data_IF_884534096369
#
_entry.id   IF_884534096369
#
_cell.length_a   1.000
_cell.length_b   1.000
_cell.length_c   1.000
_cell.angle_alpha   90.00
_cell.angle_beta   90.00
_cell.angle_gamma   90.00
#
_symmetry.space_group_name_H-M   'P 1'
#
loop_
_entity.id
_entity.type
_entity.pdbx_description
1 polymer ?
#
# COMPACT_ATOMS: atom_id res chain seq x y z
N UNK A 1 -17.69 -8.51 -9.25
CA UNK A 1 -16.70 -7.85 -8.63
C UNK A 1 -16.13 -8.47 -7.09
N UNK A 2 -15.00 -8.90 -7.33
CA UNK A 2 -14.25 -9.99 -6.12
C UNK A 2 -13.43 -8.99 -5.21
N UNK A 3 -13.85 -8.62 -3.80
CA UNK A 3 -12.64 -7.94 -3.17
C UNK A 3 -11.84 -8.93 -2.62
N UNK A 4 -10.66 -8.67 -2.55
CA UNK A 4 -9.67 -9.27 -1.40
C UNK A 4 -9.09 -9.00 -0.30
N UNK A 5 -8.87 -9.58 0.70
CA UNK A 5 -8.27 -8.95 1.90
C UNK A 5 -6.45 -9.33 2.16
N UNK A 6 -5.91 -8.43 2.82
CA UNK A 6 -4.56 -8.50 3.04
C UNK A 6 -3.79 -9.90 3.29
N UNK A 7 -4.88 -10.78 4.05
CA UNK A 7 -4.08 -11.99 4.06
C UNK A 7 -4.23 -13.02 2.86
N UNK A 8 -5.21 -13.06 2.05
CA UNK A 8 -5.11 -13.83 0.59
C UNK A 8 -4.23 -13.31 -0.15
N UNK A 9 -3.93 -11.95 -0.02
CA UNK A 9 -2.75 -11.49 -1.02
C UNK A 9 -1.38 -11.58 -0.29
N UNK A 10 -1.29 -11.65 0.74
CA UNK A 10 -0.01 -11.78 1.61
C UNK A 10 0.50 -13.68 1.09
N UNK A 11 -0.76 -13.97 1.00
CA UNK A 11 -0.49 -15.78 0.86
C UNK A 11 -0.55 -15.79 -0.89
N UNK A 12 -0.45 -15.39 -1.69
CA UNK A 12 -0.71 -15.29 -3.13
C UNK A 12 1.09 -14.10 -3.47
N UNK A 13 1.36 -13.76 -2.66
CA UNK A 13 3.11 -12.91 -2.69
C UNK A 13 3.86 -13.84 -2.17
N UNK A 14 3.53 -14.49 -1.04
CA UNK A 14 4.95 -14.60 -0.55
C UNK A 14 5.11 -16.39 -0.38
N UNK A 15 3.82 -17.17 -0.78
CA UNK A 15 3.88 -18.86 -0.74
C UNK A 15 4.34 -19.28 0.62
N UNK A 16 3.66 -18.51 1.41
CA UNK A 16 4.20 -19.40 2.54
C UNK A 16 3.50 -20.77 3.68
N UNK A 17 2.26 -20.51 2.90
CA UNK A 17 1.48 -21.75 3.18
C UNK A 17 1.19 -22.20 2.05
N UNK A 18 1.87 -24.03 1.92
CA UNK A 18 0.88 -24.54 0.47
C UNK A 18 -0.23 -24.33 0.07
N UNK A 19 -1.02 -24.32 0.91
CA UNK A 19 -2.86 -24.73 0.78
C UNK A 19 -3.04 -23.73 0.47
N UNK A 20 -3.38 -22.38 1.78
CA UNK A 20 -3.47 -20.88 1.24
C UNK A 20 -2.97 -20.99 -0.10
N UNK A 21 -2.00 -20.68 -0.38
CA UNK A 21 -1.26 -20.15 -1.26
C UNK A 21 -1.85 -20.78 -2.93
N UNK A 22 -1.76 -21.77 -2.98
CA UNK A 22 -2.54 -22.54 -3.88
C UNK A 22 -4.27 -21.92 -4.16
N UNK A 23 -5.04 -21.54 -2.74
CA UNK A 23 -6.09 -21.16 -3.71
C UNK A 23 -6.36 -19.86 -3.86
N UNK A 24 -5.04 -18.57 -3.06
CA UNK A 24 -5.16 -17.53 -3.42
C UNK A 24 -4.78 -17.65 -4.95
N UNK A 25 -4.09 -18.68 -5.40
CA UNK A 25 -3.24 -18.52 -6.76
C UNK A 25 -5.27 -18.49 -7.84
N UNK A 26 -6.03 -19.69 -6.90
CA UNK A 26 -6.70 -20.36 -7.88
C UNK A 26 -8.01 -18.82 -8.03
N UNK A 27 -8.00 -18.31 -6.93
CA UNK A 27 -9.14 -17.12 -6.78
C UNK A 27 -8.42 -15.80 -7.51
N UNK A 28 -7.17 -16.00 -7.88
CA UNK A 28 -7.06 -14.52 -8.99
C UNK A 28 -6.55 -15.49 -10.09
N UNK A 29 -6.24 -16.23 -10.53
CA UNK A 29 -6.28 -16.59 -11.88
C UNK A 29 -7.89 -17.30 -12.83
N UNK A 30 -8.95 -17.43 -11.55
CA UNK A 30 -10.60 -17.54 -11.89
C UNK A 30 -11.09 -16.25 -12.23
N UNK A 31 -10.27 -15.26 -12.23
CA UNK A 31 -11.19 -14.02 -12.09
C UNK A 31 -11.37 -13.63 -13.75
N UNK A 32 -11.09 -14.44 -14.46
CA UNK A 32 -11.27 -14.36 -16.11
C UNK A 32 -11.79 -13.18 -16.64
N UNK A 33 -11.01 -11.68 -16.54
CA UNK A 33 -11.56 -10.31 -17.02
C UNK A 33 -12.51 -10.01 -15.85
N UNK A 34 -12.65 -9.92 -14.69
CA UNK A 34 -12.89 -9.57 -13.88
C UNK A 34 -11.55 -8.66 -12.78
N UNK A 35 -11.73 -7.79 -12.61
CA UNK A 35 -9.89 -7.41 -11.34
C UNK A 35 -10.79 -7.36 -10.24
N UNK A 36 -9.88 -8.33 -9.49
CA UNK A 36 -9.62 -8.18 -7.97
C UNK A 36 -9.29 -6.87 -7.54
N UNK A 37 -10.50 -6.46 -7.13
CA UNK A 37 -10.56 -5.06 -6.00
C UNK A 37 -10.07 -5.15 -4.85
N UNK A 38 -8.61 -4.67 -4.83
CA UNK A 38 -8.18 -4.29 -3.53
C UNK A 38 -8.41 -2.59 -2.91
N UNK A 39 -8.66 -2.49 -1.79
CA UNK A 39 -9.18 -2.00 -1.11
C UNK A 39 -7.51 -0.83 -0.41
N UNK A 40 -7.56 0.39 -0.10
CA UNK A 40 -6.36 1.23 0.39
C UNK A 40 -5.76 0.68 1.71
N UNK A 41 -7.10 0.35 2.42
CA UNK A 41 -6.56 -0.22 3.47
C UNK A 41 -5.97 -1.40 3.59
N UNK A 42 -6.70 -2.33 2.45
CA UNK A 42 -5.81 -3.79 2.04
C UNK A 42 -4.58 -3.51 1.85
N UNK A 43 -4.16 -2.67 0.97
CA UNK A 43 -2.86 -2.38 0.41
C UNK A 43 -1.58 -1.87 1.35
N UNK A 44 -2.13 -0.96 2.35
CA UNK A 44 -1.21 -0.49 3.60
C UNK A 44 -1.46 -1.23 4.36
N UNK A 45 -1.82 -2.39 4.86
CA UNK A 45 -2.07 -3.28 5.34
C UNK A 45 -0.90 -4.11 5.14
N UNK A 46 -0.87 -4.59 3.69
CA UNK A 46 0.22 -5.77 2.68
C UNK A 46 1.30 -5.29 3.17
N UNK A 47 1.54 -3.88 2.48
CA UNK A 47 2.66 -3.03 2.85
C UNK A 47 3.44 -3.63 4.42
N UNK A 48 2.62 -3.09 5.39
CA UNK A 48 3.33 -2.99 6.78
C UNK A 48 3.52 -4.83 6.87
N UNK A 49 2.50 -5.54 6.89
CA UNK A 49 2.94 -6.94 6.66
C UNK A 49 3.87 -7.54 6.30
N UNK A 50 4.30 -7.11 5.00
CA UNK A 50 5.42 -7.31 3.99
C UNK A 50 6.32 -7.10 4.76
N UNK A 51 6.76 -5.84 5.20
CA UNK A 51 7.68 -4.55 5.62
C UNK A 51 8.29 -5.23 6.99
N UNK A 52 7.15 -5.37 8.29
CA UNK A 52 7.62 -5.79 9.36
C UNK A 52 7.38 -7.25 10.10
N UNK A 53 6.15 -7.85 9.73
CA UNK A 53 6.43 -9.39 9.49
C UNK A 53 6.89 -10.23 8.69
N UNK A 54 6.68 -9.73 7.60
CA UNK A 54 7.60 -10.77 6.11
C UNK A 54 9.30 -10.27 6.30
N UNK A 55 9.27 -9.25 6.74
CA UNK A 55 11.12 -8.67 6.48
C UNK A 55 11.38 -8.39 5.03
N UNK A 56 10.25 -8.21 4.15
CA UNK A 56 10.84 -8.05 2.90
C UNK A 56 11.59 -6.64 2.87
N UNK A 57 12.53 -6.22 2.11
CA UNK A 57 13.38 -4.94 1.51
C UNK A 57 12.34 -4.09 1.20
N UNK A 58 11.91 -2.50 1.79
CA UNK A 58 11.27 -1.57 1.40
C UNK A 58 10.95 -1.70 -0.08
N UNK A 59 12.19 -1.46 -0.72
CA UNK A 59 12.43 -1.67 -1.74
C UNK A 59 11.74 -2.60 -3.17
N UNK A 60 11.74 -4.32 -2.45
CA UNK A 60 10.91 -4.85 -2.96
C UNK A 60 9.18 -5.14 -2.67
N UNK A 61 9.15 -4.44 -1.92
CA UNK A 61 7.72 -4.65 -1.00
C UNK A 61 6.52 -3.33 -2.17
N UNK A 62 7.64 -2.01 -2.87
CA UNK A 62 7.23 -1.07 -3.21
C UNK A 62 6.83 -1.61 -4.96
N UNK A 63 7.78 -2.55 -5.17
CA UNK A 63 7.94 -3.14 -6.21
C UNK A 63 7.27 -4.07 -6.60
N UNK A 64 6.58 -5.01 -5.97
CA UNK A 64 5.68 -5.41 -5.50
C UNK A 64 3.85 -5.25 -5.91
N UNK A 65 3.91 -4.10 -4.87
CA UNK A 65 2.87 -2.72 -5.12
C UNK A 65 2.28 -2.55 -6.58
N UNK A 66 3.98 -2.29 -7.26
CA UNK A 66 3.77 -1.70 -8.40
C UNK A 66 3.25 -2.56 -9.72
N UNK A 67 3.85 -3.90 -9.09
CA UNK A 67 3.58 -5.13 -9.88
C UNK A 67 1.32 -5.61 -10.05
N UNK A 68 1.31 -5.18 -8.81
CA UNK A 68 -0.05 -5.08 -8.49
C UNK A 68 -0.65 -4.04 -9.00
N UNK A 69 -0.07 -2.50 -9.14
CA UNK A 69 -0.87 -1.94 -10.12
C UNK A 69 -1.21 -1.67 -11.75
N UNK A 70 0.31 -2.42 -12.14
CA UNK A 70 0.28 -3.00 -13.32
C UNK A 70 -0.33 -3.99 -14.14
N UNK A 71 -0.78 -5.10 -13.27
CA UNK A 71 -1.38 -6.23 -13.42
C UNK A 71 -3.49 -5.64 -13.63
N UNK A 72 -3.60 -6.40 -14.97
CA UNK A 72 -4.94 -6.09 -15.21
C UNK A 72 -6.11 -7.38 -14.78
N UNK A 73 -5.05 -7.79 -13.55
CA UNK A 73 -5.92 -9.25 -12.49
C UNK A 73 -6.41 -8.03 -11.18
N UNK A 74 -6.35 -7.10 -11.24
CA UNK A 74 -6.25 -6.35 -9.92
C UNK A 74 -7.17 -4.72 -10.70
N UNK A 75 -7.69 -4.58 -9.31
CA UNK A 75 -8.40 -3.10 -9.48
C UNK A 75 -7.92 -2.46 -8.31
N UNK A 76 -7.18 -1.96 -8.42
CA UNK A 76 -6.45 -0.71 -6.60
C UNK A 76 -7.12 0.19 -6.59
N UNK A 77 -7.99 0.86 -5.17
CA UNK A 77 -8.70 1.65 -4.82
C UNK A 77 -7.63 3.06 -5.07
N UNK A 78 -8.49 4.21 -5.56
CA UNK A 78 -7.37 5.33 -6.24
C UNK A 78 -6.55 5.04 -6.58
N UNK A 79 -5.76 4.04 -7.74
CA UNK A 79 -5.01 3.48 -8.47
C UNK A 79 -3.78 5.14 -8.47
N UNK A 80 -4.21 6.07 -9.14
CA UNK A 80 -3.31 6.59 -9.51
C UNK A 80 -2.98 7.52 -8.35
N UNK A 81 -3.65 7.46 -7.25
CA UNK A 81 -3.09 8.32 -6.12
C UNK A 81 -1.93 7.51 -4.79
N UNK A 82 -2.12 6.13 -4.98
CA UNK A 82 -1.56 4.81 -4.78
C UNK A 82 -0.16 4.99 -5.68
N UNK A 83 -0.04 4.88 -7.25
CA UNK A 83 1.13 5.78 -7.54
C UNK A 83 1.83 6.10 -7.19
N UNK A 84 1.40 7.98 -7.31
CA UNK A 84 1.95 8.85 -6.38
C UNK A 84 2.45 8.60 -5.15
N UNK A 85 1.57 8.15 -4.40
CA UNK A 85 2.33 8.14 -2.91
C UNK A 85 3.29 6.86 -2.89
N UNK A 86 3.40 5.80 -3.48
CA UNK A 86 4.88 5.29 -3.46
C UNK A 86 5.68 5.42 -4.25
N UNK A 87 5.96 6.48 -5.48
CA UNK A 87 7.14 7.71 -5.47
C UNK A 87 7.32 8.69 -4.65
N UNK A 88 6.59 8.94 -3.67
CA UNK A 88 6.21 10.33 -2.76
C UNK A 88 7.15 9.20 -1.57
N UNK A 89 6.74 8.26 -0.73
CA UNK A 89 7.25 7.21 0.14
C UNK A 89 8.69 6.70 -0.12
N UNK A 90 9.13 6.60 -1.53
CA UNK A 90 10.34 5.73 -2.03
C UNK A 90 11.23 6.93 -1.87
N UNK A 91 11.14 8.18 -2.78
CA UNK A 91 12.08 9.58 -2.22
C UNK A 91 12.11 10.42 -0.85
N UNK A 92 11.41 9.76 -0.41
CA UNK A 92 11.37 10.37 1.25
C UNK A 92 11.57 9.48 2.12
N UNK A 93 11.60 8.62 1.76
CA UNK A 93 12.13 7.18 2.84
C UNK A 93 10.93 6.47 4.04
N UNK A 94 9.90 7.05 3.97
CA UNK A 94 8.78 7.23 4.84
C UNK A 94 8.04 5.92 4.43
N UNK A 95 7.06 5.14 5.28
CA UNK A 95 5.87 4.95 4.81
C UNK A 95 4.72 5.12 4.00
N UNK A 96 4.47 4.01 3.00
CA UNK A 96 3.02 4.23 2.00
C UNK A 96 1.74 4.89 2.84
N UNK A 97 1.72 4.36 4.01
CA UNK A 97 0.78 4.76 4.93
C UNK A 97 1.01 6.30 5.14
N UNK A 98 2.19 7.29 5.40
CA UNK A 98 2.50 8.47 5.56
C UNK A 98 1.76 8.92 4.31
N UNK A 99 2.68 8.46 3.07
CA UNK A 99 2.88 9.47 1.86
C UNK A 99 0.76 9.64 1.63
N UNK A 100 -0.06 8.44 2.08
CA UNK A 100 -1.14 8.33 1.58
C UNK A 100 -1.91 9.11 2.88
N UNK A 101 -1.70 9.34 4.11
CA UNK A 101 -2.29 10.57 4.85
C UNK A 101 -2.05 11.93 4.45
N UNK A 102 -0.98 12.35 4.59
CA UNK A 102 -0.55 13.32 3.73
C UNK A 102 -1.31 13.82 2.55
N UNK A 103 -1.25 13.14 1.64
CA UNK A 103 -2.00 13.31 -0.28
C UNK A 103 -3.54 13.66 0.53
N UNK A 104 -4.21 12.82 1.09
CA UNK A 104 -5.50 12.50 2.06
C UNK A 104 -5.91 14.08 2.50
N UNK A 105 -5.44 13.96 3.66
CA UNK A 105 -5.50 15.43 3.93
C UNK A 105 -4.98 16.72 3.14
N UNK A 106 -4.06 16.49 1.96
CA UNK A 106 -4.06 17.87 1.35
C UNK A 106 -5.39 17.68 0.81
N UNK A 107 -6.04 16.37 -0.10
CA UNK A 107 -7.01 16.82 -0.86
C UNK A 107 -8.31 17.24 -0.58
N UNK A 108 -7.96 16.94 1.41
CA UNK A 108 -9.40 17.35 2.04
C UNK A 108 -9.47 18.91 2.63
N UNK A 109 -8.91 19.54 2.03
CA UNK A 109 -8.57 20.89 2.12
C UNK A 109 -7.54 21.49 3.32
N UNK A 110 -6.54 20.28 4.10
CA UNK A 110 -5.75 20.66 5.22
C UNK A 110 -4.52 21.37 4.41
N UNK A 111 -4.25 22.58 5.22
CA UNK A 111 -3.31 23.00 4.88
C UNK A 111 -1.57 22.22 5.15
N UNK A 112 -1.83 21.30 5.70
CA UNK A 112 -0.77 20.83 6.80
C UNK A 112 -1.50 19.33 7.23
N UNK A 113 -0.22 18.37 7.56
CA UNK A 113 -0.96 17.21 8.33
C UNK A 113 0.28 17.20 9.37
N UNK A 114 -0.05 17.30 10.60
CA UNK A 114 0.39 17.64 11.63
C UNK A 114 1.29 16.00 12.29
N UNK A 115 2.25 15.41 12.66
CA UNK A 115 2.88 14.00 12.62
C UNK A 115 3.92 14.31 14.00
N UNK A 116 4.35 12.59 14.50
CA UNK A 116 5.01 12.60 15.66
C UNK A 116 6.39 11.87 14.74
N UNK A 117 5.91 11.37 13.59
CA UNK A 117 6.61 10.28 12.66
C UNK A 117 7.91 11.58 12.69
N UNK A 118 9.15 11.56 13.03
CA UNK A 118 10.24 12.15 12.02
C UNK A 118 10.42 11.40 10.90
N UNK A 119 10.46 9.97 9.97
CA UNK A 119 10.74 10.21 8.57
C UNK A 119 9.36 10.12 7.96
N UNK A 120 8.16 10.58 8.61
CA UNK A 120 6.91 11.11 7.47
C UNK A 120 7.39 13.09 7.62
N UNK A 121 8.34 13.40 8.35
CA UNK A 121 8.28 14.92 8.22
C UNK A 121 8.80 15.13 6.81
N UNK A 122 9.88 14.28 6.30
CA UNK A 122 10.20 14.32 4.91
C UNK A 122 9.60 14.36 3.95
N UNK A 123 7.88 14.37 4.05
CA UNK A 123 6.99 14.53 3.09
C UNK A 123 6.71 15.92 2.82
N UNK A 124 6.52 16.40 2.04
CA UNK A 124 5.86 17.55 1.47
C UNK A 124 4.37 17.37 2.14
N UNK A 125 4.11 18.28 2.98
CA UNK A 125 2.43 18.81 3.40
C UNK A 125 2.62 17.68 4.51
N UNK A 126 3.72 17.29 5.13
CA UNK A 126 3.46 17.19 6.61
C UNK A 126 4.22 18.31 8.04
N UNK A 127 4.18 17.96 8.89
CA UNK A 127 5.12 19.26 9.77
C UNK A 127 4.96 18.45 11.35
N UNK A 128 6.10 18.81 11.94
CA UNK A 128 6.36 18.17 12.62
C UNK A 128 5.36 18.51 14.10
N UNK A 129 4.61 17.87 14.59
CA UNK A 129 3.84 18.21 16.07
C UNK A 129 4.55 18.96 17.16
N UNK A 130 5.53 18.67 17.39
CA UNK A 130 6.31 19.56 18.23
C UNK A 130 6.76 21.12 18.21
N UNK A 131 6.12 21.84 17.07
CA UNK A 131 6.24 22.91 16.71
C UNK A 131 4.76 23.76 16.68
N UNK A 132 4.08 22.78 17.52
CA UNK A 132 2.66 23.28 17.88
C UNK A 132 2.66 23.44 19.39
N UNK A 133 3.93 22.90 20.19
CA UNK A 133 4.40 23.41 22.02
C UNK A 133 4.38 24.61 22.15
#
# INVERSE_FOLDING_TARGET
MLGVDTNVLVRFLTRDDPLQSEIARRIITAAEHHPIHISLVALVELVWVLTKLKRWPKSDVFRACRGLLRSEDFLIESAALVEQCLYEAENARCDLADALIAATNLRAGCSTTVTFDHDAQALAGMTAAETFS
#
